data_IF_106474938866
#
_entry.id   IF_106474938866
#
_cell.length_a   1.000
_cell.length_b   1.000
_cell.length_c   1.000
_cell.angle_alpha   90.00
_cell.angle_beta   90.00
_cell.angle_gamma   90.00
#
_symmetry.space_group_name_H-M   'P 1'
#
loop_
_entity.id
_entity.type
_entity.pdbx_description
1 polymer ?
#
# COMPACT_ATOMS: atom_id res chain seq x y z
N UNK A 1 29.56 50.93 -34.45
CA UNK A 1 29.77 49.59 -34.84
C UNK A 1 28.93 48.99 -33.17
N UNK A 2 27.60 49.09 -33.11
CA UNK A 2 27.29 48.74 -31.97
C UNK A 2 26.29 47.04 -31.87
N UNK A 3 27.58 46.90 -30.76
CA UNK A 3 26.92 45.23 -30.64
C UNK A 3 25.78 44.98 -29.52
N UNK A 4 24.77 44.97 -29.96
CA UNK A 4 23.40 44.84 -29.42
C UNK A 4 23.58 43.53 -28.67
N UNK A 5 23.45 43.55 -27.27
CA UNK A 5 23.05 42.44 -26.12
C UNK A 5 21.92 41.90 -26.25
N UNK A 6 21.45 40.70 -26.63
CA UNK A 6 19.94 40.22 -26.46
C UNK A 6 20.48 40.05 -25.18
N UNK A 7 19.34 40.50 -24.06
CA UNK A 7 18.63 40.19 -23.08
C UNK A 7 17.96 38.94 -23.31
N UNK A 8 18.34 37.86 -22.47
CA UNK A 8 17.66 36.60 -22.21
C UNK A 8 16.78 36.48 -21.48
N UNK A 9 15.59 36.67 -21.51
CA UNK A 9 14.32 36.53 -20.51
C UNK A 9 14.41 35.23 -20.13
N UNK A 10 14.24 35.47 -18.44
CA UNK A 10 13.87 33.87 -17.51
C UNK A 10 12.95 32.83 -17.96
N UNK A 11 12.89 31.69 -18.65
CA UNK A 11 11.98 30.71 -18.70
C UNK A 11 11.24 31.00 -17.41
N UNK A 12 9.52 30.70 -17.99
CA UNK A 12 8.83 30.98 -16.10
C UNK A 12 9.15 29.82 -15.11
N UNK A 13 9.11 30.21 -14.19
CA UNK A 13 9.42 29.57 -13.32
C UNK A 13 7.87 28.73 -12.62
N UNK A 14 8.18 27.25 -12.81
CA UNK A 14 7.22 26.74 -12.91
C UNK A 14 7.11 26.32 -10.76
N UNK A 15 6.02 26.86 -10.75
CA UNK A 15 5.30 27.20 -9.50
C UNK A 15 5.15 26.02 -8.56
N UNK A 16 6.08 26.09 -7.40
CA UNK A 16 5.38 26.13 -6.11
C UNK A 16 5.29 24.64 -5.41
N UNK A 17 6.13 23.97 -4.99
CA UNK A 17 5.68 23.70 -3.59
C UNK A 17 5.47 24.38 -2.62
N UNK A 18 4.49 23.92 -2.04
CA UNK A 18 4.09 25.57 -0.95
C UNK A 18 4.68 25.26 0.17
N UNK A 19 5.27 26.70 0.96
CA UNK A 19 6.21 27.18 1.30
C UNK A 19 5.66 26.68 2.94
N UNK A 20 6.74 26.37 3.83
CA UNK A 20 7.43 25.80 5.00
C UNK A 20 6.04 26.54 6.06
N UNK A 21 5.04 26.29 7.34
CA UNK A 21 4.47 26.42 7.98
C UNK A 21 4.08 24.77 8.76
N UNK A 22 4.42 24.47 9.57
CA UNK A 22 4.38 23.21 9.97
C UNK A 22 3.00 22.27 9.90
N UNK A 23 2.98 22.14 8.42
CA UNK A 23 1.96 20.72 8.44
C UNK A 23 2.25 19.58 8.07
N UNK A 24 1.93 19.11 8.49
CA UNK A 24 2.06 17.47 8.24
C UNK A 24 2.00 17.23 7.08
N UNK A 25 3.09 16.91 5.92
CA UNK A 25 2.94 16.23 4.76
C UNK A 25 2.99 15.07 4.52
N UNK A 26 1.48 14.57 3.81
CA UNK A 26 1.44 13.22 3.40
C UNK A 26 2.42 12.39 3.12
N UNK A 27 2.70 10.81 3.59
CA UNK A 27 3.29 10.20 3.42
C UNK A 27 3.25 9.40 1.96
N UNK A 28 2.08 9.35 1.53
CA UNK A 28 1.51 8.99 0.06
C UNK A 28 0.42 9.76 -0.21
N UNK A 29 0.92 10.72 -1.31
CA UNK A 29 -0.11 11.84 -2.27
C UNK A 29 -0.20 11.13 -3.63
N UNK A 30 -1.77 10.69 -3.78
CA UNK A 30 -1.98 10.44 -5.70
C UNK A 30 -2.89 11.67 -6.15
N UNK A 31 -2.51 12.37 -6.92
CA UNK A 31 -2.84 13.45 -7.23
C UNK A 31 -3.39 13.78 -8.99
N UNK A 32 -4.85 13.76 -9.21
CA UNK A 32 -5.03 13.51 -10.26
C UNK A 32 -5.01 12.18 -11.05
N UNK A 33 -5.14 10.94 -10.26
CA UNK A 33 -4.53 9.53 -11.02
C UNK A 33 -5.54 9.47 -12.00
N UNK A 34 -5.57 9.34 -13.28
CA UNK A 34 -6.33 8.17 -14.27
C UNK A 34 -6.04 7.43 -14.71
N UNK A 35 -6.86 6.13 -14.62
CA UNK A 35 -6.80 4.87 -15.38
C UNK A 35 -7.94 4.56 -15.84
N UNK A 36 -6.94 4.06 -17.30
CA UNK A 36 -8.25 3.13 -18.56
C UNK A 36 -7.89 1.88 -18.82
N UNK A 37 -8.33 1.10 -18.94
CA UNK A 37 -8.13 -0.30 -19.89
C UNK A 37 -9.02 -0.12 -21.18
N UNK A 38 -8.31 -1.32 -22.29
CA UNK A 38 -8.80 -1.23 -23.33
C UNK A 38 -9.01 -2.29 -23.23
N UNK A 39 -10.80 -2.80 -23.79
CA UNK A 39 -11.63 -4.13 -23.21
C UNK A 39 -12.20 -4.24 -25.29
N UNK A 40 -11.58 -5.35 -25.87
CA UNK A 40 -11.78 -4.92 -27.02
C UNK A 40 -11.64 -3.55 -28.31
N UNK A 41 -12.85 -2.84 -28.33
CA UNK A 41 -12.75 -2.01 -29.13
C UNK A 41 -13.12 -0.55 -28.11
N UNK A 42 -13.68 -0.87 -26.88
CA UNK A 42 -14.37 -0.21 -26.18
C UNK A 42 -13.02 0.06 -25.17
N UNK A 43 -12.91 1.38 -24.19
CA UNK A 43 -12.04 2.00 -23.66
C UNK A 43 -13.03 2.20 -22.02
N UNK A 44 -12.44 1.61 -21.00
CA UNK A 44 -13.14 1.92 -19.80
C UNK A 44 -12.10 2.54 -19.08
N UNK A 45 -12.75 3.78 -18.35
CA UNK A 45 -12.46 4.79 -17.60
C UNK A 45 -12.76 4.10 -16.15
N UNK A 46 -11.16 3.72 -15.61
CA UNK A 46 -11.58 3.17 -13.75
C UNK A 46 -11.41 4.56 -12.86
N UNK A 47 -10.11 4.85 -13.01
CA UNK A 47 -10.47 6.41 -12.61
C UNK A 47 -10.14 7.51 -13.46
N UNK A 48 -10.54 8.36 -13.11
CA UNK A 48 -10.71 9.61 -13.29
C UNK A 48 -10.44 10.63 -12.34
N UNK A 49 -8.91 11.51 -12.54
CA UNK A 49 -8.47 12.30 -11.60
C UNK A 49 -8.83 11.68 -10.22
N UNK A 50 -8.41 11.21 -9.97
CA UNK A 50 -8.59 10.28 -8.41
C UNK A 50 -7.77 11.06 -7.87
N UNK A 51 -7.87 11.94 -6.45
CA UNK A 51 -7.09 12.11 -5.15
C UNK A 51 -7.23 11.62 -4.09
N UNK A 52 -5.93 11.35 -3.05
CA UNK A 52 -5.94 10.52 -2.04
C UNK A 52 -4.46 11.01 -1.41
N UNK A 53 -4.97 11.41 -0.20
CA UNK A 53 -3.60 11.24 1.01
C UNK A 53 -3.17 10.80 1.92
N UNK A 54 -2.90 10.34 2.48
CA UNK A 54 -2.53 9.17 3.50
C UNK A 54 -1.29 9.89 4.53
N UNK A 55 -1.43 10.26 5.68
CA UNK A 55 -0.55 10.87 6.39
C UNK A 55 -0.22 9.57 7.09
N UNK A 56 1.46 9.42 8.00
CA UNK A 56 2.15 9.07 8.86
C UNK A 56 0.72 8.61 10.37
N UNK A 57 0.76 7.03 10.17
CA UNK A 57 0.11 6.52 11.25
C UNK A 57 -1.27 6.68 11.08
N UNK A 58 -1.90 6.96 9.52
CA UNK A 58 -2.95 7.30 9.52
C UNK A 58 -3.88 6.00 8.94
N UNK A 59 -5.24 5.26 8.96
CA UNK A 59 -5.43 4.23 8.57
C UNK A 59 -6.95 5.17 7.75
N UNK A 60 -6.55 4.57 6.23
CA UNK A 60 -7.94 5.00 5.32
C UNK A 60 -8.64 3.77 4.99
N UNK A 61 -10.13 3.71 5.32
CA UNK A 61 -11.05 2.07 4.85
C UNK A 61 -11.18 3.24 3.19
N UNK A 62 -11.18 2.46 2.69
CA UNK A 62 -11.72 2.31 0.61
C UNK A 62 -12.64 1.75 0.51
N UNK A 63 -13.95 1.86 0.70
CA UNK A 63 -15.19 0.89 0.44
C UNK A 63 -15.52 1.11 -0.92
N UNK A 64 -15.76 0.52 -1.47
CA UNK A 64 -16.46 0.65 -3.32
C UNK A 64 -16.95 -0.80 -3.56
N UNK A 65 -17.28 -0.59 -4.51
CA UNK A 65 -18.63 -2.13 -4.96
C UNK A 65 -17.34 -3.00 -5.72
N UNK A 66 -17.54 -4.10 -6.40
CA UNK A 66 -16.19 -4.48 -6.46
C UNK A 66 -16.57 -4.22 -8.17
N UNK A 67 -15.20 -4.01 -8.97
CA UNK A 67 -15.49 -3.49 -10.35
C UNK A 67 -15.03 -1.72 -10.36
N UNK A 68 -15.17 -1.23 -8.99
CA UNK A 68 -15.21 0.43 -8.99
C UNK A 68 -13.94 0.82 -8.99
N UNK A 69 -12.70 -0.32 -9.09
CA UNK A 69 -11.28 0.43 -8.88
C UNK A 69 -10.73 0.61 -7.96
N UNK A 70 -10.67 -0.42 -6.75
CA UNK A 70 -9.97 -0.50 -5.77
C UNK A 70 -8.68 -1.20 -5.66
N UNK A 71 -8.48 -2.21 -6.28
CA UNK A 71 -7.36 -3.05 -6.30
C UNK A 71 -5.98 -2.00 -7.95
N UNK A 72 -7.07 -1.26 -8.52
CA UNK A 72 -6.36 -0.82 -9.93
C UNK A 72 -5.49 0.91 -8.60
N UNK A 73 -6.55 1.23 -7.66
CA UNK A 73 -6.06 1.94 -7.16
C UNK A 73 -4.97 1.91 -5.88
N UNK A 74 -4.93 0.97 -5.35
CA UNK A 74 -4.06 0.16 -4.73
C UNK A 74 -2.62 -0.19 -5.09
N UNK A 75 -2.75 -0.57 -6.56
CA UNK A 75 -1.67 -1.17 -7.11
C UNK A 75 -1.05 -0.33 -7.84
N UNK A 76 -1.78 1.39 -8.14
CA UNK A 76 -0.68 2.45 -8.46
C UNK A 76 -0.16 3.14 -7.02
N UNK A 77 -0.48 2.92 -5.77
CA UNK A 77 -0.38 3.76 -4.99
C UNK A 77 0.89 2.45 -4.13
N UNK A 78 0.87 1.34 -4.69
CA UNK A 78 1.99 0.44 -4.61
C UNK A 78 2.95 0.48 -5.18
N UNK A 79 3.12 1.46 -6.08
CA UNK A 79 3.78 1.68 -7.27
C UNK A 79 3.91 0.43 -8.16
N UNK A 80 3.23 -0.60 -8.36
CA UNK A 80 2.79 -1.83 -9.37
C UNK A 80 2.19 -1.61 -10.64
N UNK A 81 1.63 -0.89 -10.48
CA UNK A 81 1.21 -0.10 -11.92
C UNK A 81 1.29 1.36 -12.33
N UNK A 82 1.41 1.86 -13.47
CA UNK A 82 1.42 3.09 -13.84
C UNK A 82 0.26 3.67 -14.00
N UNK A 83 0.12 4.84 -13.63
CA UNK A 83 -1.45 5.45 -14.16
C UNK A 83 -1.12 6.08 -15.59
N UNK A 84 -2.39 6.47 -16.05
CA UNK A 84 -2.40 7.02 -17.49
C UNK A 84 -1.80 8.72 -17.36
N UNK A 85 -2.32 9.15 -16.52
CA UNK A 85 -2.13 10.70 -16.12
C UNK A 85 -2.05 10.71 -14.65
N UNK A 86 -1.73 11.95 -14.27
CA UNK A 86 -1.77 12.51 -12.92
C UNK A 86 -0.29 11.93 -12.12
N UNK A 87 0.32 12.06 -10.81
CA UNK A 87 1.25 11.69 -9.87
C UNK A 87 0.93 11.10 -8.99
N UNK A 88 2.13 10.61 -8.31
CA UNK A 88 1.84 9.95 -7.67
C UNK A 88 3.18 10.23 -6.57
N UNK A 89 3.40 10.63 -5.01
CA UNK A 89 4.10 10.95 -4.43
C UNK A 89 4.19 9.85 -3.34
N UNK A 90 5.36 9.41 -3.27
CA UNK A 90 5.74 9.10 -1.75
C UNK A 90 7.01 9.90 -1.04
N UNK A 91 6.39 10.04 0.33
CA UNK A 91 6.97 10.99 1.11
C UNK A 91 7.69 12.60 0.22
N UNK A 92 6.49 13.28 -0.22
CA UNK A 92 7.07 14.14 -1.18
C UNK A 92 8.17 14.13 -2.42
N UNK A 93 8.01 13.05 -2.83
CA UNK A 93 9.12 12.35 -3.77
C UNK A 93 8.42 12.37 -4.69
N UNK A 94 8.02 12.68 -6.06
CA UNK A 94 7.19 12.28 -7.10
C UNK A 94 7.54 11.01 -7.67
N UNK A 95 6.88 10.30 -8.48
CA UNK A 95 7.59 8.65 -8.68
C UNK A 95 7.39 8.35 -10.45
N UNK A 96 6.37 9.28 -11.11
CA UNK A 96 6.32 9.02 -12.55
C UNK A 96 7.73 9.09 -13.14
N UNK A 97 8.39 9.64 -12.86
CA UNK A 97 10.03 9.57 -13.69
C UNK A 97 10.64 8.70 -13.30
N UNK A 98 10.03 7.54 -12.04
CA UNK A 98 11.58 6.44 -11.75
C UNK A 98 11.44 5.12 -12.42
N UNK A 99 12.54 5.05 -13.29
CA UNK A 99 12.80 3.70 -12.81
C UNK A 99 11.92 2.22 -12.54
N UNK A 100 11.58 1.23 -13.56
CA UNK A 100 11.22 -0.47 -12.69
C UNK A 100 12.48 -0.46 -11.40
N UNK A 101 13.42 -0.07 -11.82
CA UNK A 101 14.14 -0.32 -10.49
C UNK A 101 14.00 0.18 -9.36
N UNK A 102 14.03 1.25 -9.60
CA UNK A 102 13.99 2.89 -8.45
C UNK A 102 12.66 2.49 -7.38
N UNK A 103 11.69 1.90 -8.54
CA UNK A 103 10.11 1.89 -7.99
C UNK A 103 10.65 0.29 -7.38
N UNK A 104 11.16 -0.60 -7.83
CA UNK A 104 10.95 -1.98 -7.22
C UNK A 104 11.86 -1.59 -5.83
N UNK A 105 12.78 -0.69 -5.76
CA UNK A 105 13.72 -0.48 -4.37
C UNK A 105 12.87 0.14 -3.17
N UNK A 106 12.13 0.98 -3.50
CA UNK A 106 10.83 1.54 -2.71
C UNK A 106 10.03 0.45 -2.60
N UNK A 107 8.87 -0.12 -3.28
CA UNK A 107 8.19 -1.14 -3.17
C UNK A 107 9.24 -2.32 -1.83
N UNK A 108 10.13 -2.50 -2.50
CA UNK A 108 11.24 -3.49 -1.24
C UNK A 108 11.02 -2.86 -0.01
N UNK A 109 11.39 -1.74 0.30
CA UNK A 109 11.38 -1.19 2.00
C UNK A 109 10.40 -0.02 2.49
N UNK A 110 9.63 0.74 1.28
CA UNK A 110 8.38 1.06 2.00
C UNK A 110 7.19 0.93 2.23
N UNK A 111 6.84 0.09 0.90
CA UNK A 111 5.65 -0.52 0.45
C UNK A 111 5.57 -2.19 1.59
N UNK A 112 4.46 -1.93 2.43
CA UNK A 112 3.79 -3.60 2.60
C UNK A 112 2.58 -3.76 2.08
N UNK A 113 2.50 -4.81 1.41
CA UNK A 113 1.07 -5.21 0.76
C UNK A 113 0.06 -6.81 1.15
N UNK A 114 -0.87 -6.67 1.35
CA UNK A 114 -1.84 -7.58 1.61
C UNK A 114 -3.05 -8.05 0.96
N UNK A 115 -3.15 -9.30 0.59
CA UNK A 115 -3.93 -9.49 -0.70
C UNK A 115 -4.77 -10.29 0.28
N UNK A 116 -5.87 -10.60 -0.38
CA UNK A 116 -7.40 -11.26 -0.08
C UNK A 116 -7.06 -12.54 -0.42
N UNK A 117 -6.38 -13.07 -1.59
CA UNK A 117 -5.68 -14.34 -0.96
C UNK A 117 -4.37 -14.38 -0.64
N UNK A 118 -4.09 -15.17 0.10
CA UNK A 118 -3.00 -15.04 0.94
C UNK A 118 -0.97 -14.78 0.36
N UNK A 119 -1.58 -15.27 -0.69
CA UNK A 119 -0.34 -15.61 -1.80
C UNK A 119 0.48 -15.99 -0.95
N UNK A 120 0.77 -16.68 -0.27
CA UNK A 120 2.19 -17.73 0.37
C UNK A 120 2.41 -18.52 -0.48
N UNK A 121 3.83 -18.88 -0.61
CA UNK A 121 4.86 -19.88 -1.15
C UNK A 121 4.41 -21.33 -0.82
N UNK A 122 3.68 -21.86 -1.16
CA UNK A 122 3.16 -23.67 -0.56
C UNK A 122 4.49 -24.12 0.11
N UNK A 123 5.61 -24.06 -0.98
CA UNK A 123 6.92 -24.79 -0.67
C UNK A 123 7.78 -24.58 0.81
N UNK A 124 7.28 -23.30 1.30
CA UNK A 124 7.91 -22.49 2.44
C UNK A 124 6.89 -22.46 3.47
N UNK A 125 7.88 -22.95 5.05
CA UNK A 125 7.15 -22.57 6.27
C UNK A 125 6.31 -21.14 6.41
N UNK A 126 5.60 -21.29 7.75
CA UNK A 126 5.58 -20.04 7.93
C UNK A 126 6.72 -18.45 8.31
N UNK A 127 7.47 -19.07 8.50
CA UNK A 127 8.73 -17.87 8.86
C UNK A 127 9.47 -17.61 7.90
N UNK A 128 9.72 -19.22 6.86
CA UNK A 128 10.76 -18.59 5.71
C UNK A 128 9.62 -17.51 4.51
N UNK A 129 8.40 -17.63 4.98
CA UNK A 129 7.47 -17.12 4.19
C UNK A 129 7.74 -15.25 4.35
N UNK A 130 8.07 -15.31 5.63
CA UNK A 130 8.26 -13.83 6.32
C UNK A 130 9.75 -13.78 6.07
N UNK A 131 10.62 -14.27 6.08
CA UNK A 131 12.20 -14.33 5.70
C UNK A 131 12.48 -13.69 4.53
N UNK A 132 11.72 -14.30 3.20
CA UNK A 132 11.99 -14.07 2.04
C UNK A 132 12.06 -12.70 1.73
N UNK A 133 11.20 -11.57 2.29
CA UNK A 133 11.65 -10.69 1.98
C UNK A 133 12.54 -9.67 2.71
N UNK A 134 13.09 -10.07 3.75
CA UNK A 134 14.28 -9.42 4.45
C UNK A 134 15.63 -9.80 3.63
N UNK A 135 15.58 -11.22 3.55
CA UNK A 135 16.89 -11.69 2.70
C UNK A 135 17.01 -10.90 1.38
N UNK A 136 15.62 -10.72 0.75
CA UNK A 136 15.66 -10.41 -0.68
C UNK A 136 16.55 -8.47 -0.33
N UNK A 137 16.10 -8.29 1.05
CA UNK A 137 16.54 -6.55 1.21
C UNK A 137 18.28 -7.10 1.66
N UNK A 138 18.85 -8.25 1.78
CA UNK A 138 20.24 -8.33 1.93
C UNK A 138 20.21 -8.81 3.55
N UNK A 139 19.09 -9.32 4.39
CA UNK A 139 19.39 -9.68 5.36
C UNK A 139 19.93 -11.02 5.70
N UNK A 140 21.14 -10.93 6.30
CA UNK A 140 21.60 -12.56 6.37
C UNK A 140 20.52 -13.55 7.28
N UNK A 141 20.84 -14.86 6.99
CA UNK A 141 19.53 -16.17 7.19
C UNK A 141 19.09 -15.97 8.26
N UNK A 142 20.18 -15.50 9.52
CA UNK A 142 19.93 -16.25 10.96
C UNK A 142 19.21 -15.08 11.48
N UNK A 143 19.73 -13.61 10.95
CA UNK A 143 19.08 -12.30 11.42
C UNK A 143 17.65 -12.53 11.42
N UNK A 144 17.22 -12.74 9.61
CA UNK A 144 15.68 -12.62 9.13
C UNK A 144 14.80 -13.71 9.83
N UNK A 145 15.54 -15.18 10.12
CA UNK A 145 14.83 -16.20 11.11
C UNK A 145 14.69 -15.02 12.28
N UNK A 146 15.15 -14.68 12.95
CA UNK A 146 15.46 -14.11 14.31
C UNK A 146 13.93 -13.31 14.17
N UNK A 147 14.26 -12.22 13.52
CA UNK A 147 13.08 -11.24 13.35
C UNK A 147 11.85 -11.55 12.88
N UNK A 148 11.94 -12.48 11.82
CA UNK A 148 10.58 -13.58 11.51
C UNK A 148 9.76 -14.26 12.54
N UNK A 149 10.49 -14.66 13.39
CA UNK A 149 9.73 -15.43 14.51
C UNK A 149 8.76 -14.62 15.65
N UNK A 150 10.35 -13.46 15.33
CA UNK A 150 9.57 -12.49 16.84
C UNK A 150 8.18 -11.92 16.24
N UNK A 151 8.03 -11.23 14.77
CA UNK A 151 6.90 -11.04 14.29
C UNK A 151 6.15 -12.04 14.19
N UNK A 152 6.29 -12.87 13.85
CA UNK A 152 5.50 -14.41 13.36
C UNK A 152 4.54 -14.33 15.34
N UNK A 153 5.54 -14.42 16.13
CA UNK A 153 5.17 -14.56 17.87
C UNK A 153 3.95 -13.80 17.91
N UNK A 154 4.36 -12.41 17.46
CA UNK A 154 3.73 -11.16 18.23
C UNK A 154 2.17 -11.05 17.55
N UNK A 155 2.01 -11.97 16.61
CA UNK A 155 0.93 -12.25 15.59
C UNK A 155 0.44 -13.74 15.82
N UNK A 156 0.53 -14.21 17.11
CA UNK A 156 0.13 -15.45 17.67
C UNK A 156 0.35 -16.29 17.08
N UNK A 157 1.31 -16.50 16.53
CA UNK A 157 1.64 -17.57 15.55
C UNK A 157 3.43 -18.82 15.87
N UNK A 158 3.56 -18.58 17.29
CA UNK A 158 4.72 -18.66 17.72
C UNK A 158 4.91 -20.35 17.49
N UNK A 159 3.70 -21.39 17.83
CA UNK A 159 3.63 -22.62 17.66
C UNK A 159 3.38 -22.97 16.25
N UNK A 160 3.29 -21.96 15.24
CA UNK A 160 3.27 -22.03 13.86
C UNK A 160 4.22 -21.98 12.95
N UNK A 161 5.50 -21.71 13.51
CA UNK A 161 6.64 -21.18 12.29
C UNK A 161 7.20 -21.80 11.37
N UNK A 162 7.05 -23.61 11.45
CA UNK A 162 7.35 -24.35 10.60
C UNK A 162 6.46 -24.80 10.07
N UNK A 163 4.99 -24.93 10.21
CA UNK A 163 4.05 -25.30 9.54
C UNK A 163 4.06 -24.33 7.84
N UNK A 164 3.76 -25.36 6.69
CA UNK A 164 3.79 -25.07 5.37
C UNK A 164 2.25 -24.52 5.30
N UNK A 165 1.84 -23.51 4.64
CA UNK A 165 0.30 -23.11 4.01
C UNK A 165 -0.84 -23.93 4.02
N UNK A 166 -0.43 -24.95 3.91
CA UNK A 166 -1.64 -26.02 3.42
C UNK A 166 -1.98 -26.73 5.21
N UNK A 167 -1.04 -26.34 6.13
CA UNK A 167 -1.03 -27.01 7.66
C UNK A 167 -1.67 -25.91 8.49
N UNK A 168 -1.74 -24.28 7.81
CA UNK A 168 -2.47 -23.40 8.26
C UNK A 168 -4.00 -23.16 7.78
N UNK A 169 -4.61 -22.92 9.14
CA UNK A 169 -6.08 -22.36 9.01
C UNK A 169 -6.33 -20.79 7.62
N UNK A 170 -7.20 -20.58 7.51
CA UNK A 170 -7.13 -18.94 6.88
C UNK A 170 -6.48 -18.13 7.29
N UNK A 171 -6.73 -17.75 8.72
CA UNK A 171 -7.13 -16.69 9.68
C UNK A 171 -5.38 -16.36 10.09
N UNK A 172 -4.86 -18.36 10.16
CA UNK A 172 -3.35 -18.16 10.35
C UNK A 172 -2.59 -17.69 9.11
N UNK A 173 -2.83 -18.31 7.91
CA UNK A 173 -2.49 -17.98 6.36
C UNK A 173 -2.15 -16.37 6.81
N UNK A 174 -3.60 -15.78 6.83
CA UNK A 174 -3.54 -13.89 6.43
C UNK A 174 -2.80 -13.69 7.50
N UNK A 175 -2.58 -14.12 8.75
CA UNK A 175 -1.50 -13.58 10.03
C UNK A 175 -0.11 -13.55 9.04
N UNK A 176 0.52 -14.80 8.69
CA UNK A 176 1.52 -15.03 7.97
C UNK A 176 1.53 -13.95 6.63
N UNK A 177 0.48 -13.60 6.02
CA UNK A 177 0.72 -12.49 4.95
C UNK A 177 0.89 -11.24 5.36
N UNK A 178 0.14 -11.03 6.33
CA UNK A 178 0.13 -9.57 6.96
C UNK A 178 1.67 -9.31 7.91
N UNK A 179 1.98 -10.46 8.52
CA UNK A 179 3.58 -10.50 8.76
C UNK A 179 4.72 -10.30 7.79
N UNK A 180 4.68 -11.09 6.54
CA UNK A 180 5.41 -11.14 5.20
C UNK A 180 5.54 -9.97 5.17
N UNK A 181 4.55 -8.83 4.85
CA UNK A 181 4.04 -7.41 4.55
C UNK A 181 4.86 -6.61 4.98
N UNK A 182 4.81 -6.58 6.82
CA UNK A 182 5.47 -5.76 7.47
C UNK A 182 7.27 -6.46 7.59
N UNK A 183 7.46 -7.46 6.95
CA UNK A 183 8.62 -7.96 7.63
C UNK A 183 9.73 -6.70 7.96
N UNK A 184 9.77 -5.89 6.41
CA UNK A 184 10.87 -5.07 6.33
C UNK A 184 10.71 -3.34 7.09
N UNK A 185 9.78 -3.77 8.36
CA UNK A 185 9.07 -2.49 8.28
C UNK A 185 8.73 -1.39 7.43
N UNK A 186 8.02 -1.32 6.54
CA UNK A 186 7.86 -0.63 5.01
C UNK A 186 6.97 0.71 5.95
N UNK A 187 6.41 1.57 5.39
CA UNK A 187 6.00 2.90 6.31
C UNK A 187 4.76 2.60 5.95
N UNK A 188 4.53 2.04 4.55
CA UNK A 188 2.82 2.13 4.16
C UNK A 188 2.63 0.94 3.64
N UNK A 189 1.13 0.60 4.32
CA UNK A 189 0.55 -0.77 4.15
C UNK A 189 -0.39 -0.34 3.36
N UNK A 190 -0.62 -1.42 1.77
CA UNK A 190 -1.18 -1.59 1.25
C UNK A 190 -2.17 -2.76 1.70
N UNK A 191 -3.48 -3.03 1.41
CA UNK A 191 -4.44 -4.15 1.72
C UNK A 191 -5.36 -4.15 1.22
N UNK A 192 -5.88 -5.18 0.41
CA UNK A 192 -6.88 -5.36 -0.98
C UNK A 192 -7.55 -6.49 -0.11
N UNK A 193 -9.38 -6.02 0.21
CA UNK A 193 -9.90 -7.46 1.13
C UNK A 193 -9.07 -8.43 2.03
N UNK A 194 -8.43 -7.72 3.07
CA UNK A 194 -7.54 -8.23 3.60
C UNK A 194 -8.29 -9.85 4.40
N UNK A 195 -9.52 -9.78 4.51
CA UNK A 195 -10.11 -10.36 5.54
C UNK A 195 -11.76 -11.25 4.72
N UNK A 196 -11.35 -10.58 3.22
CA UNK A 196 -12.82 -10.84 2.49
C UNK A 196 -13.01 -12.46 2.51
N UNK A 197 -12.18 -13.38 2.18
CA UNK A 197 -12.12 -15.23 2.42
C UNK A 197 -12.39 -15.91 3.97
N UNK A 198 -12.46 -14.90 5.06
CA UNK A 198 -12.76 -15.53 6.44
C UNK A 198 -13.67 -15.15 6.72
N UNK A 199 -14.11 -16.20 7.72
CA UNK A 199 -15.80 -15.79 8.27
C UNK A 199 -15.48 -14.55 9.33
N UNK A 200 -16.85 -14.37 9.95
CA UNK A 200 -16.36 -12.50 10.44
C UNK A 200 -15.95 -13.05 11.50
N UNK A 201 -15.92 -13.87 12.57
CA UNK A 201 -15.32 -14.19 14.17
C UNK A 201 -13.29 -13.80 13.63
N UNK A 202 -13.16 -14.70 12.48
CA UNK A 202 -11.50 -14.78 12.04
C UNK A 202 -11.47 -13.61 11.44
N UNK A 203 -12.15 -13.21 10.81
CA UNK A 203 -12.07 -11.52 9.82
C UNK A 203 -12.21 -10.09 11.02
N UNK A 204 -13.03 -9.93 12.30
CA UNK A 204 -12.19 -9.50 13.10
C UNK A 204 -11.49 -9.95 14.03
N UNK A 205 -10.71 -10.88 14.34
CA UNK A 205 -9.69 -10.94 14.99
C UNK A 205 -8.60 -10.40 14.16
N UNK A 206 -8.35 -10.92 12.91
CA UNK A 206 -7.30 -10.74 11.73
C UNK A 206 -6.90 -9.42 11.83
N UNK A 207 -8.24 -8.49 11.79
CA UNK A 207 -8.68 -7.12 11.25
C UNK A 207 -7.97 -6.28 12.69
N UNK A 208 -8.49 -6.87 13.99
CA UNK A 208 -7.63 -6.51 15.69
C UNK A 208 -6.06 -6.25 15.38
N UNK A 209 -5.92 -7.48 14.90
CA UNK A 209 -3.95 -7.91 14.87
C UNK A 209 -4.00 -6.65 14.25
N UNK A 210 -4.03 -6.61 12.91
CA UNK A 210 -3.64 -6.07 12.06
C UNK A 210 -3.55 -4.18 11.74
N UNK A 211 -4.79 -3.86 12.65
CA UNK A 211 -4.85 -2.63 13.32
C UNK A 211 -4.30 -2.11 14.20
N UNK A 212 -3.83 -3.16 15.35
CA UNK A 212 -3.24 -2.86 16.49
C UNK A 212 -0.97 -2.83 15.96
N UNK A 213 -0.69 -3.74 15.03
CA UNK A 213 0.49 -3.29 14.45
C UNK A 213 0.30 -1.92 13.68
N UNK A 214 -0.51 -1.68 13.05
CA UNK A 214 -0.60 -0.25 12.00
C UNK A 214 -0.40 0.75 13.27
N UNK A 215 -1.05 1.09 14.46
CA UNK A 215 -1.13 2.03 14.75
C UNK A 215 0.16 2.22 15.92
N UNK A 216 0.91 0.49 16.34
CA UNK A 216 1.94 0.53 17.00
C UNK A 216 3.32 0.70 16.35
N UNK A 217 3.14 0.98 14.90
CA UNK A 217 4.45 0.73 14.02
C UNK A 217 4.32 2.17 13.04
N UNK A 218 3.03 3.25 13.48
CA UNK A 218 3.05 4.30 13.19
C UNK A 218 2.84 4.33 11.62
N UNK A 219 2.27 3.13 10.83
CA UNK A 219 2.18 3.06 9.82
C UNK A 219 1.37 3.78 8.91
N UNK A 220 1.30 4.45 7.29
CA UNK A 220 -0.02 4.63 7.07
C UNK A 220 -0.28 3.53 6.29
N UNK A 221 -1.45 3.62 6.09
CA UNK A 221 -2.59 2.32 5.80
C UNK A 221 -3.91 3.01 5.09
N UNK A 222 -3.70 2.34 4.09
CA UNK A 222 -5.31 1.95 2.68
C UNK A 222 -5.19 0.58 2.99
N UNK A 223 -6.43 0.38 3.41
CA UNK A 223 -7.58 -0.60 3.20
C UNK A 223 -8.95 -0.68 2.63
N UNK A 224 -9.07 -1.56 1.56
CA UNK A 224 -9.48 -1.68 0.73
C UNK A 224 -11.14 -2.95 1.40
N UNK A 225 -12.20 -2.62 1.53
CA UNK A 225 -12.94 -3.77 2.36
C UNK A 225 -14.40 -3.31 1.95
N UNK A 226 -15.24 -4.14 1.87
CA UNK A 226 -16.75 -4.43 1.68
C UNK A 226 -17.27 -4.05 3.11
N UNK A 227 -16.49 -4.77 4.29
CA UNK A 227 -17.03 -4.75 5.57
C UNK A 227 -17.36 -3.44 6.55
N UNK A 228 -18.13 -2.80 6.38
CA UNK A 228 -18.22 -1.54 7.00
C UNK A 228 -18.28 -1.62 8.45
N UNK A 229 -18.43 -2.20 9.06
CA UNK A 229 -17.80 -2.43 10.53
C UNK A 229 -16.48 -2.30 11.06
N UNK A 230 -15.65 -3.17 10.26
CA UNK A 230 -14.37 -3.25 9.59
C UNK A 230 -13.74 -1.62 9.17
N UNK A 231 -14.80 -0.98 8.50
CA UNK A 231 -14.36 0.09 7.74
C UNK A 231 -14.58 1.24 8.74
N UNK A 232 -15.47 1.24 10.02
CA UNK A 232 -15.84 2.40 10.90
C UNK A 232 -14.62 2.47 12.18
N UNK A 233 -13.68 1.40 12.09
CA UNK A 233 -12.88 1.53 12.80
C UNK A 233 -11.61 2.12 12.83
N UNK A 234 -11.93 2.96 11.17
CA UNK A 234 -10.41 3.24 10.80
C UNK A 234 -10.75 4.97 10.88
N UNK A 235 -9.61 5.60 10.63
CA UNK A 235 -9.43 7.10 10.99
C UNK A 235 -10.23 7.92 10.12
N UNK A 236 -10.22 7.29 8.79
CA UNK A 236 -11.19 7.92 7.70
C UNK A 236 -11.93 6.39 6.86
N UNK A 237 -12.87 7.12 6.20
CA UNK A 237 -13.42 6.17 5.08
C UNK A 237 -13.47 7.11 3.36
N UNK A 238 -13.10 6.60 2.78
CA UNK A 238 -13.17 6.72 1.16
C UNK A 238 -13.98 6.12 0.15
N UNK A 239 -14.77 6.55 -0.83
CA UNK A 239 -15.14 5.41 -1.73
C UNK A 239 -14.63 6.16 -3.51
N UNK A 240 -15.18 5.45 -4.10
CA UNK A 240 -14.78 5.20 -5.27
C UNK A 240 -16.16 5.34 -6.23
N UNK A 241 -16.21 6.83 -6.50
CA UNK A 241 -18.02 7.47 -7.18
C UNK A 241 -17.41 8.23 -8.71
N UNK A 242 -17.74 7.71 -9.71
CA UNK A 242 -17.79 7.96 -11.54
C UNK A 242 -16.02 8.00 -11.33
N UNK A 243 -15.14 7.23 -10.87
CA UNK A 243 -13.46 7.10 -11.12
C UNK A 243 -13.08 7.80 -10.35
N UNK A 244 -14.12 9.04 -9.47
CA UNK A 244 -13.08 9.33 -8.62
C UNK A 244 -12.95 9.49 -7.14
N UNK A 245 -12.26 9.36 -5.82
CA UNK A 245 -12.05 9.22 -4.67
C UNK A 245 -12.96 10.25 -4.13
N UNK A 246 -14.28 9.79 -3.17
CA UNK A 246 -14.90 10.75 -2.29
C UNK A 246 -14.77 10.31 -0.55
N UNK A 247 -14.64 11.04 -0.11
CA UNK A 247 -14.89 11.13 1.27
C UNK A 247 -15.99 10.99 1.80
N UNK A 248 -16.51 10.06 2.68
CA UNK A 248 -17.79 9.16 3.30
C UNK A 248 -17.77 9.79 4.75
N UNK A 249 -18.40 10.46 5.01
CA UNK A 249 -19.06 10.48 6.54
C UNK A 249 -18.92 9.72 7.55
#
# INVERSE_FOLDING_TARGET
MDEKTAIMEPAPSTDAAPAAGGERRPLLFLHAISRRFRQGDSTLDILKSAELAVWPGQSVALIAPSGAGKSTLLHIAGLLEHPDTGEEYIDSAATSNLSDLQRTLIRRSDVGFVYQFHHLLPEFSAVENVMLPQMIRGLGRSEARARAADLLSYLGLKDRLTHRPTELSGGEQQRVAIARAVANAPRILLADEPTGNLDQKTAERVFATMSQLVRASGLAAIIATHNLDIAAQMDRRVTIRDGAVVELE
#
